data_IF_292875004978
#
_entry.id   IF_292875004978
#
_cell.length_a   1.000
_cell.length_b   1.000
_cell.length_c   1.000
_cell.angle_alpha   90.00
_cell.angle_beta   90.00
_cell.angle_gamma   90.00
#
_symmetry.space_group_name_H-M   'P 1'
#
loop_
_entity.id
_entity.type
_entity.pdbx_description
1 polymer ?
#
# COMPACT_ATOMS: atom_id res chain seq x y z
N UNK A 1 6.56 50.32 14.81
CA UNK A 1 6.50 50.17 13.74
C UNK A 1 7.53 48.69 13.39
N UNK A 2 6.49 47.33 14.52
CA UNK A 2 8.02 46.12 14.08
C UNK A 2 6.77 45.42 12.55
N UNK A 3 7.42 44.66 11.99
CA UNK A 3 7.15 44.40 10.61
C UNK A 3 7.03 42.62 11.20
N UNK A 4 6.12 41.75 11.87
CA UNK A 4 6.27 40.40 11.39
C UNK A 4 6.55 40.07 10.33
N UNK A 5 7.90 39.01 10.09
CA UNK A 5 8.49 38.73 9.21
C UNK A 5 7.48 37.43 9.11
N UNK A 6 6.54 37.32 8.54
CA UNK A 6 5.65 36.02 8.02
C UNK A 6 6.40 36.00 6.98
N UNK A 7 7.43 34.69 6.98
CA UNK A 7 7.75 34.00 5.79
C UNK A 7 7.08 32.76 5.78
N UNK A 8 5.93 32.52 4.82
CA UNK A 8 5.04 31.80 4.63
C UNK A 8 6.23 30.84 3.72
N UNK A 9 6.37 29.79 4.41
CA UNK A 9 7.54 28.53 3.22
C UNK A 9 6.38 28.37 2.70
N UNK A 10 6.34 28.65 1.08
CA UNK A 10 6.14 28.01 0.06
C UNK A 10 5.64 26.42 -0.33
N UNK A 11 4.84 25.75 0.04
CA UNK A 11 4.46 24.59 0.69
C UNK A 11 5.10 24.10 -1.08
N UNK A 12 6.39 23.01 -1.02
CA UNK A 12 6.82 22.56 -2.23
C UNK A 12 5.84 21.21 -2.80
N UNK A 13 5.15 21.44 -3.47
CA UNK A 13 3.90 20.00 -4.19
C UNK A 13 5.29 19.27 -4.98
N UNK A 14 4.20 17.93 -4.68
CA UNK A 14 4.91 16.72 -5.09
C UNK A 14 4.76 16.42 -6.50
N UNK A 15 5.18 15.72 -7.08
CA UNK A 15 4.84 15.59 -8.90
C UNK A 15 3.42 14.91 -8.89
N UNK A 16 2.72 15.66 -9.82
CA UNK A 16 1.47 14.97 -9.97
C UNK A 16 1.19 13.45 -10.06
N UNK A 17 0.00 13.10 -9.82
CA UNK A 17 -0.14 11.58 -10.31
C UNK A 17 -0.59 10.97 -11.73
N UNK A 18 -0.44 12.05 -12.48
CA UNK A 18 -0.28 11.54 -14.33
C UNK A 18 1.15 11.58 -14.50
N UNK A 19 1.80 12.40 -14.06
CA UNK A 19 3.24 12.78 -14.11
C UNK A 19 3.89 11.21 -14.12
N UNK A 20 3.32 10.87 -12.43
CA UNK A 20 4.12 9.37 -12.38
C UNK A 20 3.46 8.61 -12.56
N UNK A 21 2.94 8.34 -13.79
CA UNK A 21 2.45 7.45 -14.62
C UNK A 21 2.74 7.61 -15.57
N UNK A 22 3.58 8.70 -16.07
CA UNK A 22 3.94 9.16 -17.28
C UNK A 22 5.51 8.67 -17.23
N UNK A 23 6.69 8.35 -16.12
CA UNK A 23 7.61 8.38 -15.50
C UNK A 23 7.32 6.51 -15.71
N UNK A 24 6.82 5.91 -15.73
CA UNK A 24 6.52 4.30 -14.94
C UNK A 24 6.52 4.04 -16.54
N UNK A 25 4.84 4.44 -17.63
CA UNK A 25 4.87 3.56 -18.49
C UNK A 25 5.12 4.53 -19.51
N UNK A 26 5.76 5.35 -19.68
CA UNK A 26 6.27 6.39 -20.69
C UNK A 26 5.30 6.46 -21.95
N UNK A 27 4.00 6.96 -21.58
CA UNK A 27 3.03 6.96 -22.49
C UNK A 27 2.06 8.32 -21.28
N UNK A 28 1.62 9.38 -22.28
CA UNK A 28 1.12 10.23 -21.59
C UNK A 28 -0.34 9.52 -21.48
N UNK A 29 -1.09 10.34 -20.67
CA UNK A 29 -2.26 10.14 -20.14
C UNK A 29 -3.50 11.12 -20.26
N UNK A 30 -2.90 12.23 -20.94
CA UNK A 30 -3.91 13.91 -21.21
C UNK A 30 -4.27 14.49 -20.11
N UNK A 31 -3.59 13.88 -18.53
CA UNK A 31 -3.61 14.20 -17.31
C UNK A 31 -5.05 13.25 -16.61
N UNK A 32 -5.33 12.06 -17.15
CA UNK A 32 -6.23 11.02 -16.39
C UNK A 32 -4.98 10.04 -15.54
N UNK A 33 -5.70 9.74 -14.64
CA UNK A 33 -4.93 9.06 -13.56
C UNK A 33 -5.18 7.73 -13.86
N UNK A 34 -5.76 7.31 -14.38
CA UNK A 34 -6.22 6.26 -14.81
C UNK A 34 -6.67 5.60 -16.62
N UNK A 35 -5.50 5.18 -17.48
CA UNK A 35 -6.12 5.04 -19.02
C UNK A 35 -4.72 3.44 -19.42
N UNK A 36 -5.61 3.17 -20.55
CA UNK A 36 -4.79 1.77 -21.15
C UNK A 36 -3.71 2.39 -21.65
N UNK A 37 -2.77 1.52 -21.14
CA UNK A 37 -0.87 1.69 -21.71
C UNK A 37 -0.60 0.71 -23.12
N UNK A 38 -0.88 -0.63 -23.19
CA UNK A 38 -0.60 -1.54 -23.71
C UNK A 38 -1.30 -2.74 -23.79
N UNK A 39 -2.03 -3.38 -25.38
CA UNK A 39 -2.33 -4.31 -25.45
C UNK A 39 -3.84 -4.75 -24.25
N UNK A 40 -5.13 -3.91 -24.05
CA UNK A 40 -5.98 -3.91 -23.27
C UNK A 40 -5.22 -3.46 -21.38
N UNK A 41 -4.26 -3.54 -21.25
CA UNK A 41 -3.80 -3.28 -19.91
C UNK A 41 -3.85 -1.80 -19.84
N UNK A 42 -4.55 -1.73 -18.21
CA UNK A 42 -5.15 0.07 -18.09
C UNK A 42 -3.84 -0.25 -16.77
N UNK A 43 -3.30 0.61 -16.86
CA UNK A 43 -2.36 1.79 -15.72
C UNK A 43 -3.65 2.78 -14.89
N UNK A 44 -3.51 2.60 -13.28
CA UNK A 44 -4.00 3.56 -12.37
C UNK A 44 -3.12 3.53 -11.52
N UNK A 45 -3.02 5.54 -11.01
CA UNK A 45 -2.78 5.43 -9.96
C UNK A 45 -3.28 5.47 -8.58
N UNK A 46 -2.18 4.40 -7.67
CA UNK A 46 -2.86 4.11 -6.58
C UNK A 46 -2.49 5.04 -5.42
N UNK A 47 -1.19 5.44 -4.78
CA UNK A 47 -0.88 6.26 -3.72
C UNK A 47 0.25 6.74 -4.01
N UNK A 48 0.23 8.09 -2.83
CA UNK A 48 1.81 8.75 -3.26
C UNK A 48 1.87 8.96 -1.71
N UNK A 49 3.35 9.00 -0.93
CA UNK A 49 3.67 9.16 0.37
C UNK A 49 4.87 10.02 -0.16
N UNK A 50 5.49 11.11 0.70
CA UNK A 50 6.39 11.84 0.78
C UNK A 50 7.07 11.61 2.50
N UNK A 51 8.06 11.24 2.60
CA UNK A 51 9.28 10.78 3.50
C UNK A 51 10.36 11.26 3.37
N UNK A 52 10.89 11.31 4.26
CA UNK A 52 12.64 11.33 4.53
C UNK A 52 13.06 10.15 5.15
N UNK A 53 14.20 10.34 4.64
CA UNK A 53 15.71 9.08 4.50
C UNK A 53 17.16 9.81 4.59
N UNK A 54 17.62 9.71 5.62
CA UNK A 54 18.92 9.95 5.50
C UNK A 54 19.27 11.44 5.44
N UNK A 55 18.30 12.16 5.66
CA UNK A 55 18.25 14.10 5.40
C UNK A 55 17.62 14.42 4.42
N UNK A 56 17.41 13.41 3.14
CA UNK A 56 16.99 13.51 1.85
C UNK A 56 15.11 13.26 2.02
N UNK A 57 14.80 14.08 1.31
CA UNK A 57 13.02 14.21 1.03
C UNK A 57 12.52 13.54 -0.18
N UNK A 58 12.22 12.85 -0.43
CA UNK A 58 11.54 11.65 -1.03
C UNK A 58 10.39 11.76 -1.32
N UNK A 59 9.56 11.46 -2.82
CA UNK A 59 8.31 11.18 -3.07
C UNK A 59 7.97 10.16 -3.84
N UNK A 60 7.14 9.40 -3.64
CA UNK A 60 7.14 8.23 -4.87
C UNK A 60 5.21 8.03 -4.52
N UNK A 61 5.33 7.84 -6.06
CA UNK A 61 4.18 7.61 -6.26
C UNK A 61 3.84 6.10 -6.61
N UNK A 62 2.86 5.30 -6.00
CA UNK A 62 2.64 4.07 -6.64
C UNK A 62 1.42 3.92 -8.19
N UNK A 63 1.50 2.91 -8.82
CA UNK A 63 0.64 2.42 -9.34
C UNK A 63 0.07 0.82 -9.58
N UNK A 64 -0.63 0.84 -10.71
CA UNK A 64 -1.02 -0.51 -10.66
C UNK A 64 -1.28 -0.36 -12.08
N UNK A 65 -1.06 -1.70 -12.78
CA UNK A 65 -1.52 -1.80 -13.74
C UNK A 65 -2.64 -3.60 -14.45
N UNK A 66 -3.66 -3.61 -14.64
CA UNK A 66 -3.88 -4.80 -15.53
C UNK A 66 -3.28 -5.70 -16.10
N UNK A 67 -3.26 -6.63 -16.34
CA UNK A 67 -2.22 -7.77 -16.89
C UNK A 67 -2.89 -7.09 -18.78
N UNK A 68 -1.92 -7.38 -19.94
CA UNK A 68 -2.20 -7.13 -21.05
C UNK A 68 -2.76 -8.64 -21.39
N UNK A 69 -3.64 -8.39 -22.30
CA UNK A 69 -4.39 -8.94 -23.02
C UNK A 69 -4.58 -9.35 -24.44
N UNK A 70 -4.11 -10.48 -25.03
CA UNK A 70 -3.99 -10.55 -26.31
C UNK A 70 -5.41 -10.97 -26.88
N UNK A 71 -5.73 -10.39 -28.34
CA UNK A 71 -6.42 -11.06 -28.84
C UNK A 71 -7.11 -12.79 -29.04
N UNK A 72 -5.90 -13.27 -28.78
CA UNK A 72 -6.53 -14.61 -28.66
C UNK A 72 -6.83 -15.22 -27.77
N UNK A 73 -6.66 -14.54 -26.56
CA UNK A 73 -6.81 -15.19 -25.08
C UNK A 73 -8.50 -14.90 -24.78
N UNK A 74 -9.16 -14.19 -25.66
CA UNK A 74 -10.75 -14.29 -25.52
C UNK A 74 -11.32 -13.51 -24.33
N UNK A 75 -12.50 -13.04 -24.09
CA UNK A 75 -12.90 -12.81 -22.85
C UNK A 75 -12.88 -13.22 -21.62
N UNK A 76 -11.81 -11.85 -20.52
CA UNK A 76 -11.35 -12.73 -19.89
C UNK A 76 -12.27 -11.93 -18.51
N UNK A 77 -12.90 -12.68 -17.99
CA UNK A 77 -13.69 -12.10 -16.59
C UNK A 77 -13.08 -12.64 -15.10
N UNK A 78 -12.51 -11.10 -14.86
CA UNK A 78 -11.91 -11.24 -13.40
C UNK A 78 -12.11 -11.97 -12.20
N UNK A 79 -11.39 -13.24 -11.78
CA UNK A 79 -11.40 -13.99 -10.63
C UNK A 79 -10.65 -13.31 -9.31
N UNK A 80 -11.24 -13.84 -7.88
CA UNK A 80 -10.82 -13.51 -7.24
C UNK A 80 -9.19 -13.31 -6.81
N UNK A 81 -8.58 -14.46 -7.27
CA UNK A 81 -7.50 -14.42 -7.45
C UNK A 81 -6.50 -13.94 -8.41
N UNK A 82 -7.40 -12.92 -9.34
CA UNK A 82 -6.65 -12.09 -10.97
C UNK A 82 -5.99 -10.83 -9.82
N UNK A 83 -4.91 -11.03 -9.75
CA UNK A 83 -3.89 -9.45 -9.08
C UNK A 83 -3.54 -8.48 -10.51
N UNK A 84 -3.16 -6.84 -9.44
CA UNK A 84 -2.48 -6.27 -10.88
C UNK A 84 -1.37 -5.86 -10.77
N UNK A 85 -0.42 -5.73 -11.07
CA UNK A 85 0.93 -4.98 -11.23
C UNK A 85 1.40 -4.15 -11.01
N UNK A 86 2.14 -4.18 -9.54
CA UNK A 86 2.46 -2.70 -8.62
C UNK A 86 3.78 -2.48 -9.46
N UNK A 87 3.90 -1.11 -9.66
CA UNK A 87 4.29 0.22 -9.70
C UNK A 87 4.76 1.04 -9.15
N UNK A 88 6.38 1.81 -9.11
CA UNK A 88 6.16 3.16 -8.59
C UNK A 88 7.33 3.62 -9.75
N UNK A 89 6.78 5.23 -9.29
CA UNK A 89 7.84 6.21 -9.55
C UNK A 89 8.73 7.11 -8.21
N UNK A 90 9.69 6.83 -8.15
CA UNK A 90 10.41 7.90 -7.01
C UNK A 90 11.49 9.04 -7.33
N UNK A 91 11.19 9.98 -6.27
CA UNK A 91 11.66 11.44 -6.72
C UNK A 91 12.59 11.85 -5.80
N UNK A 92 13.39 12.51 -5.99
CA UNK A 92 14.52 12.86 -4.49
C UNK A 92 14.20 14.99 -5.10
N UNK A 93 13.68 15.28 -3.80
CA UNK A 93 13.93 16.51 -3.82
C UNK A 93 15.54 17.38 -3.99
N UNK A 94 15.54 17.85 -5.08
CA UNK A 94 17.58 18.52 -5.67
C UNK A 94 16.84 19.80 -5.39
N UNK A 95 15.94 20.89 -5.90
CA UNK A 95 16.41 22.04 -5.57
C UNK A 95 14.82 22.57 -5.30
N UNK A 96 14.88 22.87 -4.19
CA UNK A 96 13.42 23.84 -3.47
C UNK A 96 12.90 25.13 -4.41
N UNK A 97 13.68 25.89 -5.17
CA UNK A 97 13.77 27.13 -5.46
C UNK A 97 13.22 27.04 -6.68
N UNK A 98 13.55 25.95 -7.54
CA UNK A 98 12.99 25.34 -8.98
C UNK A 98 11.63 25.94 -9.37
N UNK A 99 11.20 25.66 -10.23
CA UNK A 99 9.73 25.18 -11.28
C UNK A 99 9.83 23.78 -11.09
N UNK A 100 11.15 23.08 -11.24
CA UNK A 100 10.85 21.67 -10.89
C UNK A 100 11.92 20.97 -9.98
N UNK A 101 11.12 21.17 -8.90
CA UNK A 101 12.01 20.80 -8.09
C UNK A 101 12.33 19.42 -7.34
N UNK A 102 11.84 18.38 -8.39
CA UNK A 102 11.45 17.41 -7.91
C UNK A 102 12.95 16.54 -8.89
N UNK A 103 13.60 15.64 -8.56
CA UNK A 103 14.16 14.71 -9.62
C UNK A 103 14.00 13.34 -9.43
N UNK A 104 13.72 13.04 -10.90
CA UNK A 104 13.33 11.21 -10.67
C UNK A 104 14.65 10.62 -10.21
N UNK A 105 14.86 9.68 -9.38
CA UNK A 105 15.85 8.96 -9.02
C UNK A 105 15.59 7.61 -9.40
N UNK A 106 14.21 7.16 -9.98
CA UNK A 106 13.91 5.54 -10.30
C UNK A 106 12.33 5.29 -10.75
N UNK A 107 12.28 4.39 -11.97
CA UNK A 107 11.04 4.52 -12.24
C UNK A 107 11.01 2.67 -12.34
N UNK A 108 10.10 1.75 -11.84
CA UNK A 108 10.20 0.38 -11.48
C UNK A 108 8.70 0.24 -12.19
N UNK A 109 8.37 -1.12 -13.27
CA UNK A 109 7.14 -1.14 -13.53
C UNK A 109 7.00 -2.39 -12.89
N UNK A 110 7.68 -2.70 -11.91
CA UNK A 110 7.16 -3.94 -11.59
C UNK A 110 7.77 -4.12 -10.01
N UNK A 111 6.86 -4.01 -8.90
CA UNK A 111 7.30 -4.37 -7.58
C UNK A 111 6.74 -5.35 -6.64
N UNK A 112 5.51 -5.88 -7.62
CA UNK A 112 5.03 -7.07 -6.85
C UNK A 112 3.75 -6.97 -7.27
N UNK A 113 2.73 -8.06 -7.17
CA UNK A 113 1.24 -8.06 -7.49
C UNK A 113 0.38 -7.72 -5.78
N UNK A 114 -0.40 -7.55 -5.86
CA UNK A 114 -1.49 -7.55 -4.88
C UNK A 114 -3.16 -7.20 -5.86
N UNK A 115 -4.00 -7.41 -4.96
CA UNK A 115 -5.01 -6.35 -4.93
C UNK A 115 -6.04 -8.03 -5.18
N UNK A 116 -7.47 -7.77 -5.99
CA UNK A 116 -7.78 -9.31 -6.01
C UNK A 116 -9.12 -8.42 -7.32
N UNK A 117 -9.36 -9.72 -8.07
CA UNK A 117 -10.28 -9.05 -9.46
C UNK A 117 -10.13 -8.00 -10.14
N UNK A 118 -8.51 -8.04 -10.78
CA UNK A 118 -7.57 -7.32 -11.75
C UNK A 118 -7.70 -5.85 -10.87
N UNK A 119 -7.91 -5.78 -9.76
CA UNK A 119 -8.07 -4.08 -9.01
C UNK A 119 -7.23 -4.27 -7.44
N UNK A 120 -6.18 -3.17 -7.40
CA UNK A 120 -5.62 -3.02 -6.35
C UNK A 120 -6.68 -2.59 -5.31
N UNK A 121 -5.79 -3.00 -4.15
CA UNK A 121 -6.92 -2.78 -2.73
C UNK A 121 -6.97 -1.15 -2.39
N UNK A 122 -8.47 -1.04 -2.21
CA UNK A 122 -9.46 0.49 -2.10
C UNK A 122 -7.68 1.08 -1.09
N UNK A 123 -7.15 2.11 -1.33
CA UNK A 123 -6.54 3.10 0.27
C UNK A 123 -7.79 3.48 1.02
N UNK A 124 -7.38 3.41 2.21
CA UNK A 124 -8.12 3.72 3.10
C UNK A 124 -8.01 5.13 3.29
N UNK A 125 -8.87 6.39 3.48
CA UNK A 125 -8.55 8.05 3.72
C UNK A 125 -8.67 8.12 5.43
N UNK A 126 -9.04 7.40 5.93
CA UNK A 126 -9.49 7.73 7.24
C UNK A 126 -8.24 7.29 7.93
N UNK A 127 -7.51 6.35 7.61
CA UNK A 127 -6.04 6.16 8.29
C UNK A 127 -5.00 6.35 7.57
N UNK A 128 -3.99 7.15 8.51
CA UNK A 128 -2.56 7.36 8.03
C UNK A 128 -1.40 6.22 7.99
N UNK A 129 -0.85 6.59 6.43
CA UNK A 129 0.43 5.56 6.20
C UNK A 129 1.48 5.43 7.82
N UNK A 130 2.53 4.37 7.46
CA UNK A 130 2.89 4.61 8.90
C UNK A 130 4.03 4.02 8.21
N UNK A 131 4.79 4.38 9.17
CA UNK A 131 6.36 4.24 8.62
C UNK A 131 7.24 4.09 9.33
N UNK A 132 8.35 3.12 9.55
CA UNK A 132 9.30 2.23 10.35
C UNK A 132 10.25 2.30 9.57
N UNK A 133 11.90 2.66 10.51
CA UNK A 133 12.83 2.87 9.76
C UNK A 133 14.17 1.95 10.44
N UNK A 134 14.18 0.36 9.43
CA UNK A 134 15.15 -0.04 9.77
C UNK A 134 16.49 0.10 10.35
N UNK A 135 17.44 -0.29 10.87
CA UNK A 135 18.57 -0.29 11.26
C UNK A 135 19.62 -0.11 10.15
N UNK A 136 19.20 -0.80 9.05
CA UNK A 136 19.86 -1.03 7.56
C UNK A 136 19.80 0.65 7.48
N UNK A 137 19.21 1.15 7.38
CA UNK A 137 18.36 2.40 7.12
C UNK A 137 17.71 2.39 5.61
N UNK A 138 16.76 1.04 5.79
CA UNK A 138 15.61 1.16 4.94
C UNK A 138 14.26 1.65 5.33
N UNK A 139 13.15 2.24 4.91
CA UNK A 139 12.17 2.64 5.05
C UNK A 139 11.20 1.16 5.11
N UNK A 140 10.25 0.43 5.88
CA UNK A 140 9.21 -0.15 5.74
C UNK A 140 8.00 1.09 5.87
N UNK A 141 7.16 0.63 4.83
CA UNK A 141 6.17 1.79 4.68
C UNK A 141 4.81 0.96 4.98
N UNK A 142 3.94 1.02 5.70
CA UNK A 142 2.44 0.73 5.75
C UNK A 142 1.55 1.46 5.42
N UNK A 143 0.81 1.62 4.11
CA UNK A 143 -0.19 2.04 3.52
C UNK A 143 -1.68 1.36 3.86
N UNK A 144 -2.58 2.22 4.84
CA UNK A 144 -3.84 1.63 5.34
C UNK A 144 -4.69 1.42 3.45
N UNK A 145 -5.23 0.65 4.02
CA UNK A 145 -6.26 -0.27 2.84
C UNK A 145 -7.73 -0.88 3.48
N UNK A 146 -8.45 -0.62 2.17
CA UNK A 146 -9.66 -1.89 2.29
C UNK A 146 -9.76 -2.50 1.26
N UNK A 147 -10.25 -3.78 1.54
CA UNK A 147 -10.94 -4.36 0.04
C UNK A 147 -12.59 -4.76 0.48
N UNK A 148 -13.31 -4.78 -0.52
CA UNK A 148 -14.44 -5.98 -0.36
C UNK A 148 -14.41 -7.90 -0.47
N UNK A 149 -15.06 -7.89 0.68
CA UNK A 149 -15.07 -9.23 0.00
C UNK A 149 -16.30 -10.27 0.39
N UNK A 150 -17.45 -10.70 -0.53
CA UNK A 150 -18.16 -10.86 -0.43
C UNK A 150 -19.43 -10.40 0.54
N UNK A 151 -19.23 -8.86 0.92
CA UNK A 151 -20.19 -8.51 1.45
C UNK A 151 -19.43 -7.47 2.71
N UNK A 152 -18.24 -8.30 3.31
CA UNK A 152 -17.42 -8.17 3.84
C UNK A 152 -16.47 -7.01 4.15
N UNK A 153 -16.75 -6.15 4.51
CA UNK A 153 -14.88 -5.20 4.40
C UNK A 153 -14.42 -5.45 5.21
N UNK A 154 -12.62 -5.58 4.42
CA UNK A 154 -11.69 -6.22 4.65
C UNK A 154 -10.78 -4.79 5.02
N UNK A 155 -10.14 -4.69 6.29
CA UNK A 155 -9.60 -3.71 7.03
C UNK A 155 -8.15 -3.75 7.02
N UNK A 156 -7.27 -3.36 6.05
CA UNK A 156 -5.62 -3.70 6.48
C UNK A 156 -4.78 -3.01 6.21
N UNK A 157 -3.13 -3.35 6.07
CA UNK A 157 -2.52 -2.20 5.36
C UNK A 157 -1.54 -3.03 4.28
N UNK A 158 -1.14 -2.28 3.13
CA UNK A 158 -0.38 -2.94 2.42
C UNK A 158 0.97 -2.19 2.27
N UNK A 159 2.00 -3.40 2.32
CA UNK A 159 3.23 -2.69 2.89
C UNK A 159 4.69 -3.07 1.75
N UNK A 160 5.72 -1.54 2.21
CA UNK A 160 6.60 -2.08 1.19
C UNK A 160 8.02 -1.24 1.78
N UNK A 161 8.63 -2.56 1.39
CA UNK A 161 10.09 -1.85 1.62
C UNK A 161 10.90 -0.71 0.66
N UNK A 162 11.39 0.10 0.97
CA UNK A 162 12.33 0.98 0.23
C UNK A 162 13.51 1.10 0.44
N UNK A 163 14.48 0.35 -0.77
CA UNK A 163 15.89 0.67 -0.04
C UNK A 163 16.82 1.91 -1.28
N UNK A 164 17.58 2.62 -0.11
CA UNK A 164 18.06 3.83 -0.61
C UNK A 164 19.44 3.63 -1.16
N UNK A 165 19.93 1.91 -1.06
CA UNK A 165 21.27 1.69 -1.82
C UNK A 165 21.10 2.52 -3.56
N UNK A 166 22.28 3.18 -3.74
CA UNK A 166 22.42 3.84 -5.23
C UNK A 166 22.14 2.65 -6.10
N UNK A 167 22.67 1.74 -5.95
CA UNK A 167 22.54 0.60 -6.67
C UNK A 167 22.14 -1.01 -5.96
N UNK A 168 21.17 -1.32 -7.15
CA UNK A 168 20.26 -2.98 -6.46
C UNK A 168 21.07 -4.00 -7.41
N UNK A 169 21.25 -5.48 -6.64
CA UNK A 169 21.11 -6.24 -7.39
C UNK A 169 20.20 -6.40 -8.49
N UNK A 170 20.59 -6.73 -9.60
CA UNK A 170 19.65 -7.21 -11.50
C UNK A 170 18.12 -7.56 -10.77
N UNK A 171 18.34 -8.84 -9.70
CA UNK A 171 16.90 -9.04 -9.22
C UNK A 171 16.43 -8.68 -8.39
N UNK A 172 16.62 -7.27 -7.67
CA UNK A 172 16.07 -6.59 -6.74
C UNK A 172 15.54 -5.43 -7.59
N UNK A 173 14.88 -4.98 -6.35
CA UNK A 173 14.00 -3.34 -6.67
C UNK A 173 14.15 -2.68 -5.50
N UNK A 174 14.07 -1.23 -6.04
CA UNK A 174 14.42 -0.50 -4.36
C UNK A 174 13.20 -0.27 -3.71
N UNK A 175 11.97 -0.28 -4.44
CA UNK A 175 10.87 -0.66 -4.20
C UNK A 175 10.40 -2.22 -3.80
N UNK A 176 9.91 -2.86 -2.74
CA UNK A 176 9.43 -3.81 -2.83
C UNK A 176 7.87 -4.34 -1.94
N UNK A 177 7.35 -4.23 -3.05
CA UNK A 177 6.04 -5.32 -2.16
C UNK A 177 6.16 -6.25 -1.08
N UNK A 178 5.96 -6.03 0.35
CA UNK A 178 6.12 -7.17 1.17
C UNK A 178 5.14 -8.07 1.71
N UNK A 179 3.50 -7.72 1.26
CA UNK A 179 2.29 -8.41 1.64
C UNK A 179 1.60 -7.68 2.39
N UNK A 180 0.14 -7.62 2.71
CA UNK A 180 -0.61 -7.47 3.27
C UNK A 180 -0.80 -7.99 4.64
N UNK A 181 -1.38 -7.12 5.57
CA UNK A 181 -1.41 -7.07 6.95
C UNK A 181 -3.09 -6.33 7.59
N UNK A 182 -3.82 -8.12 7.95
CA UNK A 182 -5.07 -7.80 8.26
C UNK A 182 -5.33 -7.47 9.38
N UNK A 183 -6.25 -6.37 9.93
CA UNK A 183 -6.19 -5.51 10.82
C UNK A 183 -7.78 -5.89 11.62
N UNK A 184 -8.62 -6.18 10.71
CA UNK A 184 -10.12 -6.00 11.41
C UNK A 184 -11.03 -6.39 9.67
N UNK A 185 -12.35 -6.04 9.93
CA UNK A 185 -13.15 -6.23 8.95
C UNK A 185 -14.76 -5.83 9.58
N UNK A 186 -15.58 -5.36 8.29
CA UNK A 186 -17.08 -4.99 8.62
C UNK A 186 -17.74 -5.97 8.00
N UNK A 187 -18.48 -6.56 8.61
CA UNK A 187 -19.76 -7.45 7.82
C UNK A 187 -21.27 -6.66 7.69
N UNK A 188 -21.56 -5.31 8.33
CA UNK A 188 -22.58 -4.40 8.44
C UNK A 188 -23.15 -4.56 7.41
N UNK A 189 -22.49 -3.97 6.43
CA UNK A 189 -23.29 -4.03 4.78
C UNK A 189 -24.35 -5.56 4.59
N UNK A 190 -24.11 -6.71 5.06
CA UNK A 190 -24.85 -7.91 4.64
C UNK A 190 -25.06 -8.39 6.00
N UNK A 191 -24.70 -8.55 7.29
CA UNK A 191 -25.52 -8.94 8.45
C UNK A 191 -26.77 -8.31 8.84
N UNK A 192 -27.69 -9.23 9.39
CA UNK A 192 -28.52 -8.69 10.19
C UNK A 192 -28.78 -8.83 11.50
N UNK A 193 -29.18 -8.06 12.02
CA UNK A 193 -29.33 -7.81 13.67
C UNK A 193 -30.72 -8.49 13.77
N UNK A 194 -32.08 -8.45 13.25
CA UNK A 194 -32.94 -9.35 13.29
C UNK A 194 -33.80 -10.39 12.96
N UNK A 195 -32.96 -10.64 11.80
CA UNK A 195 -34.07 -12.26 11.12
C UNK A 195 -32.37 -12.94 10.84
N UNK A 196 -31.51 -12.56 10.62
CA UNK A 196 -30.55 -13.40 10.00
C UNK A 196 -29.68 -14.57 10.41
N UNK A 197 -28.91 -15.87 9.86
CA UNK A 197 -28.13 -16.49 10.13
C UNK A 197 -26.72 -15.80 10.16
N UNK A 198 -26.20 -15.10 10.04
CA UNK A 198 -25.26 -14.18 9.83
C UNK A 198 -25.07 -12.85 11.04
N UNK A 199 -24.26 -13.09 11.94
CA UNK A 199 -24.66 -12.14 12.50
C UNK A 199 -23.68 -10.60 12.30
N UNK A 200 -23.82 -9.47 12.62
CA UNK A 200 -23.21 -8.15 12.90
C UNK A 200 -21.70 -8.43 13.49
N UNK A 201 -21.00 -8.13 12.91
CA UNK A 201 -19.25 -8.35 13.66
C UNK A 201 -18.65 -6.98 12.82
N UNK A 202 -17.58 -6.09 13.87
CA UNK A 202 -16.96 -5.05 13.24
C UNK A 202 -15.88 -5.33 14.19
N UNK A 203 -14.43 -5.45 13.60
CA UNK A 203 -13.38 -5.20 14.65
C UNK A 203 -12.37 -4.20 13.67
N UNK A 204 -11.37 -3.60 14.30
CA UNK A 204 -10.26 -2.84 13.93
C UNK A 204 -9.03 -3.63 14.88
N UNK A 205 -8.21 -3.09 14.02
CA UNK A 205 -6.54 -3.18 14.53
C UNK A 205 -5.73 -2.34 14.47
N UNK A 206 -4.66 -1.82 15.69
CA UNK A 206 -3.83 -1.72 15.55
C UNK A 206 -2.41 -1.67 15.00
N UNK A 207 -1.93 -1.39 14.30
CA UNK A 207 -0.68 -2.02 13.56
C UNK A 207 0.74 -1.09 14.46
N UNK A 208 1.35 -2.40 15.19
CA UNK A 208 2.59 -1.80 15.74
C UNK A 208 3.62 -2.40 15.01
N UNK A 209 5.28 -0.74 14.92
CA UNK A 209 6.17 -1.87 14.72
C UNK A 209 7.30 -2.46 15.84
N UNK A 210 7.78 -3.99 15.85
CA UNK A 210 8.36 -4.06 17.20
C UNK A 210 9.67 -4.22 16.52
N UNK A 211 11.10 -3.87 16.85
CA UNK A 211 12.10 -4.32 16.51
C UNK A 211 12.34 -5.36 17.09
N UNK A 212 13.58 -6.31 15.85
CA UNK A 212 14.10 -7.63 16.41
C UNK A 212 15.40 -7.37 15.89
N UNK A 213 15.97 -8.39 16.87
CA UNK A 213 17.78 -7.88 17.01
C UNK A 213 18.19 -8.85 16.18
N UNK A 214 17.49 -9.87 15.55
CA UNK A 214 18.14 -11.43 15.22
C UNK A 214 17.49 -10.64 13.32
N UNK A 215 16.54 -10.00 13.29
CA UNK A 215 16.17 -9.73 11.93
C UNK A 215 16.77 -7.89 11.02
N UNK A 216 16.72 -8.11 10.23
CA UNK A 216 16.72 -6.49 9.33
C UNK A 216 15.46 -5.67 9.22
N UNK A 217 14.12 -6.71 9.37
CA UNK A 217 12.42 -6.18 9.84
C UNK A 217 12.05 -6.20 10.73
N UNK A 218 11.39 -5.41 11.07
CA UNK A 218 10.68 -5.71 12.61
C UNK A 218 9.49 -6.55 12.41
N UNK A 219 9.17 -7.58 13.74
CA UNK A 219 8.26 -8.18 13.58
C UNK A 219 6.71 -6.66 13.73
N UNK A 220 5.64 -7.28 13.14
CA UNK A 220 4.52 -6.80 12.92
C UNK A 220 3.36 -7.31 14.19
N UNK A 221 2.83 -6.01 14.85
CA UNK A 221 1.74 -7.05 15.90
C UNK A 221 0.75 -5.60 15.60
N UNK A 222 -0.51 -6.78 15.99
CA UNK A 222 -1.81 -6.39 15.02
C UNK A 222 -2.76 -6.26 16.51
N UNK A 223 -2.62 -5.39 17.39
CA UNK A 223 -3.64 -5.07 18.82
C UNK A 223 -5.43 -4.92 18.32
N UNK A 224 -5.93 -5.54 17.99
CA UNK A 224 -7.46 -6.01 17.57
C UNK A 224 -8.21 -5.77 18.84
N UNK A 225 -9.66 -5.09 18.37
CA UNK A 225 -10.56 -4.62 19.24
C UNK A 225 -11.77 -4.81 18.35
N UNK A 226 -13.16 -5.13 19.32
CA UNK A 226 -14.82 -5.20 18.53
C UNK A 226 -15.32 -6.66 18.98
N UNK A 227 -15.42 -6.91 17.45
CA UNK A 227 -16.22 -8.60 17.62
C UNK A 227 -15.93 -9.36 16.59
N UNK A 228 -15.99 -10.49 16.49
CA UNK A 228 -15.87 -11.25 15.37
C UNK A 228 -17.33 -12.05 15.42
N UNK A 229 -17.47 -12.83 13.89
CA UNK A 229 -18.23 -14.33 14.02
C UNK A 229 -17.43 -15.62 14.48
N UNK A 230 -17.93 -15.97 15.80
CA UNK A 230 -17.78 -17.04 16.53
C UNK A 230 -18.64 -18.11 15.90
N UNK A 231 -19.57 -18.22 14.86
CA UNK A 231 -20.78 -19.32 14.68
C UNK A 231 -21.91 -18.70 14.26
N UNK A 232 -22.91 -19.61 13.36
CA UNK A 232 -24.11 -18.86 13.58
C UNK A 232 -24.64 -18.61 13.78
N UNK A 233 -25.47 -16.92 13.69
CA UNK A 233 -25.71 -15.91 14.41
C UNK A 233 -25.18 -15.76 15.76
N UNK A 234 -24.00 -16.08 15.77
CA UNK A 234 -22.97 -15.86 16.99
C UNK A 234 -21.55 -14.93 16.84
N UNK A 235 -21.15 -14.18 18.09
CA UNK A 235 -19.85 -13.35 17.59
C UNK A 235 -19.52 -13.58 19.22
N UNK A 236 -18.01 -13.07 19.05
CA UNK A 236 -17.71 -12.72 20.54
C UNK A 236 -16.25 -11.70 20.07
N UNK A 237 -16.40 -11.20 21.27
CA UNK A 237 -15.28 -10.19 21.26
C UNK A 237 -14.24 -10.56 21.64
N UNK A 238 -13.20 -9.61 21.03
CA UNK A 238 -11.46 -9.52 20.74
C UNK A 238 -11.39 -9.66 21.84
N UNK A 239 -9.85 -10.14 22.66
CA UNK A 239 -9.24 -9.82 23.32
C UNK A 239 -7.71 -9.93 23.06
N UNK A 240 -7.04 -9.92 24.49
CA UNK A 240 -5.46 -10.32 24.46
C UNK A 240 -4.86 -11.37 23.33
N UNK A 241 -5.75 -12.07 23.10
CA UNK A 241 -5.54 -13.34 22.79
C UNK A 241 -5.53 -13.79 21.25
N UNK A 242 -5.99 -12.30 20.60
CA UNK A 242 -6.23 -12.21 19.22
C UNK A 242 -5.51 -11.02 18.90
N UNK A 243 -4.38 -11.36 19.09
CA UNK A 243 -3.56 -10.03 18.64
C UNK A 243 -3.03 -11.07 17.67
N UNK A 244 -2.81 -10.12 16.83
CA UNK A 244 -1.96 -10.78 14.96
C UNK A 244 -0.35 -11.00 14.96
N UNK A 245 0.57 -11.65 14.77
CA UNK A 245 2.03 -11.05 14.48
C UNK A 245 2.71 -11.87 13.41
N UNK A 246 2.84 -11.16 13.22
CA UNK A 246 3.76 -11.34 11.34
C UNK A 246 4.95 -11.05 11.58
N UNK A 247 5.70 -12.08 11.03
CA UNK A 247 7.38 -12.25 11.13
C UNK A 247 7.53 -11.89 9.33
N UNK A 248 8.60 -11.28 9.38
CA UNK A 248 9.64 -11.10 7.61
C UNK A 248 9.91 -12.43 7.59
N UNK A 249 9.67 -12.86 6.84
CA UNK A 249 10.12 -14.19 5.67
C UNK A 249 11.35 -13.57 4.78
N UNK A 250 12.73 -13.55 5.28
CA UNK A 250 13.80 -13.28 4.43
C UNK A 250 13.73 -13.66 2.91
N UNK A 251 13.70 -15.15 3.34
CA UNK A 251 13.67 -15.89 1.79
C UNK A 251 12.35 -15.81 0.89
N UNK A 252 11.01 -15.31 1.10
CA UNK A 252 10.66 -15.10 0.46
C UNK A 252 10.20 -13.27 0.16
N UNK A 253 10.69 -12.25 0.88
CA UNK A 253 10.74 -11.34 1.21
C UNK A 253 9.46 -10.82 1.43
N UNK A 254 8.50 -11.34 2.20
CA UNK A 254 7.16 -10.90 3.01
C UNK A 254 6.82 -11.53 4.05
N UNK A 255 6.08 -10.66 4.46
CA UNK A 255 4.94 -10.89 6.12
C UNK A 255 4.54 -12.32 5.62
N UNK A 256 4.52 -12.53 6.58
CA UNK A 256 3.78 -14.20 7.41
C UNK A 256 3.11 -14.02 8.39
N UNK A 257 1.69 -14.42 8.55
CA UNK A 257 1.10 -14.55 9.89
C UNK A 257 1.56 -15.92 10.57
N UNK A 258 1.72 -15.89 11.79
CA UNK A 258 2.24 -17.28 12.47
C UNK A 258 0.82 -18.59 12.41
N UNK A 259 -0.24 -17.93 12.42
CA UNK A 259 -1.60 -18.39 12.35
C UNK A 259 -2.43 -18.83 10.93
N UNK A 260 -1.55 -19.08 9.69
CA UNK A 260 -2.09 -19.86 8.68
C UNK A 260 -1.64 -20.98 7.94
#
# INVERSE_FOLDING_TARGET
MDAKNDTGAIAIKPPAPDGVLYFIYQKDGDGAVSYEIANGAWATYWYGHSFELDGKRYFTGFAYATQERFPADGEHVPGPDDQVDLSNATFLLTDEGSETPWSLVGAEPYIGRFGAHDKGNEVDPGRKAQEFRTREGRLLLAVPTSSLQSGVRIESFDLFVFNPAKEVPIDEHHWTYVGNVYIGEDNSASCDQDAGRLACANSSGTLQFVPQDDSPMPMLRVERNGTVVDGPGQTRTLGSSDVLEYSFDAANRKYLTDDL
#
